data_IF_939777800619
#
_entry.id   IF_939777800619
#
_cell.length_a   1.000
_cell.length_b   1.000
_cell.length_c   1.000
_cell.angle_alpha   90.00
_cell.angle_beta   90.00
_cell.angle_gamma   90.00
#
_symmetry.space_group_name_H-M   'P 1'
#
loop_
_entity.id
_entity.type
_entity.pdbx_description
1 polymer ?
#
# COMPACT_ATOMS: atom_id res chain seq x y z
N UNK A 1 11.47 -4.10 2.36
CA UNK A 1 9.79 -3.68 3.05
C UNK A 1 9.74 -2.61 2.77
N UNK A 2 8.33 -1.75 2.32
CA UNK A 2 7.89 -0.79 2.10
C UNK A 2 6.88 -0.40 3.21
N UNK A 3 7.05 0.69 3.91
CA UNK A 3 6.11 0.89 4.92
C UNK A 3 5.54 2.09 4.21
N UNK A 4 4.08 1.66 4.88
CA UNK A 4 3.01 2.88 4.04
C UNK A 4 2.66 3.74 5.08
N UNK A 5 2.81 5.37 4.64
CA UNK A 5 2.36 6.17 5.87
C UNK A 5 1.70 7.10 5.31
N UNK A 6 0.69 7.91 6.79
CA UNK A 6 -0.27 8.95 5.89
C UNK A 6 -1.76 8.53 5.52
N UNK A 7 -2.78 9.45 5.71
CA UNK A 7 -3.88 9.09 6.11
C UNK A 7 -4.82 8.50 4.95
N UNK A 8 -4.23 8.02 3.62
CA UNK A 8 -4.87 7.13 2.95
C UNK A 8 -3.58 7.10 1.96
N UNK A 9 -3.43 6.04 1.09
CA UNK A 9 -2.55 5.85 -0.18
C UNK A 9 -2.45 6.47 -1.34
N UNK A 10 -1.83 7.62 -1.38
CA UNK A 10 -1.67 8.47 -2.79
C UNK A 10 -1.61 7.81 -4.26
N UNK A 11 -1.42 8.83 -5.21
CA UNK A 11 -1.28 7.81 -6.78
C UNK A 11 0.65 7.83 -6.51
N UNK A 12 1.45 8.45 -6.22
CA UNK A 12 2.78 8.14 -6.20
C UNK A 12 2.77 7.26 -5.16
N UNK A 13 2.00 6.71 -4.16
CA UNK A 13 2.07 5.23 -3.44
C UNK A 13 1.77 4.18 -3.68
N UNK A 14 0.29 4.06 -5.07
CA UNK A 14 0.28 3.22 -5.59
C UNK A 14 1.01 2.81 -6.76
N UNK A 15 2.38 3.18 -7.42
CA UNK A 15 3.03 3.19 -7.79
C UNK A 15 4.12 2.18 -7.59
N UNK A 16 4.35 2.64 -6.36
CA UNK A 16 5.55 2.13 -5.34
C UNK A 16 4.91 0.91 -5.25
N UNK A 17 3.77 0.88 -4.62
CA UNK A 17 2.75 -0.47 -4.17
C UNK A 17 2.98 -1.13 -5.37
N UNK A 18 2.45 -1.09 -6.42
CA UNK A 18 2.48 -2.00 -7.35
C UNK A 18 3.99 -2.49 -8.14
N UNK A 19 5.18 -1.99 -7.95
CA UNK A 19 6.24 -2.00 -8.34
C UNK A 19 7.12 -3.02 -6.99
N UNK A 20 6.62 -2.51 -6.04
CA UNK A 20 6.95 -3.50 -4.94
C UNK A 20 6.33 -4.80 -4.91
N UNK A 21 5.12 -5.08 -5.50
CA UNK A 21 4.52 -6.45 -5.30
C UNK A 21 4.99 -7.29 -7.10
N UNK A 22 5.32 -6.44 -7.86
CA UNK A 22 6.28 -6.83 -8.76
C UNK A 22 7.55 -7.91 -8.31
N UNK A 23 8.37 -7.02 -7.47
CA UNK A 23 9.17 -7.61 -7.07
C UNK A 23 9.44 -8.61 -5.25
N UNK A 24 8.19 -9.25 -5.47
CA UNK A 24 8.03 -9.18 -4.12
C UNK A 24 8.46 -9.11 -3.03
N UNK A 25 8.32 -7.07 -2.63
CA UNK A 25 8.78 -6.98 -1.71
C UNK A 25 7.59 -6.55 -0.57
N UNK A 26 7.81 -7.27 0.93
CA UNK A 26 6.75 -6.79 1.25
C UNK A 26 6.19 -5.68 1.51
N UNK A 27 5.03 -5.10 1.82
CA UNK A 27 4.39 -3.89 1.81
C UNK A 27 3.64 -3.62 3.26
N UNK A 28 3.68 -3.29 4.18
CA UNK A 28 3.31 -2.53 5.68
C UNK A 28 2.85 -1.01 5.32
N UNK A 29 1.21 -1.36 5.76
CA UNK A 29 0.36 -0.02 6.11
C UNK A 29 0.94 -0.01 7.81
N UNK A 30 1.23 0.96 8.16
CA UNK A 30 1.96 1.76 9.56
C UNK A 30 0.26 2.44 9.82
N UNK A 31 -0.51 3.15 9.36
CA UNK A 31 -1.36 4.05 9.51
C UNK A 31 -2.44 3.39 9.29
N UNK A 32 -3.91 3.78 9.95
CA UNK A 32 -5.11 3.18 9.93
C UNK A 32 -5.83 3.73 8.69
N UNK A 33 -5.46 5.00 7.64
CA UNK A 33 -5.64 5.23 6.67
C UNK A 33 -4.92 4.28 5.67
N UNK A 34 -3.77 3.69 5.59
CA UNK A 34 -3.18 3.22 4.54
C UNK A 34 -3.99 1.37 4.80
N UNK A 35 -3.71 1.14 6.13
CA UNK A 35 -4.35 -0.06 6.31
C UNK A 35 -5.73 -0.42 5.60
N UNK A 36 -7.02 0.95 6.01
CA UNK A 36 -7.89 0.40 5.32
C UNK A 36 -7.67 0.79 3.97
N UNK A 37 -7.20 1.76 3.33
CA UNK A 37 -6.86 1.93 1.81
C UNK A 37 -6.53 0.72 0.98
N UNK A 38 -5.62 -0.03 2.09
CA UNK A 38 -5.11 -1.38 1.08
C UNK A 38 -6.01 -2.40 0.63
N UNK A 39 -7.04 -2.57 2.08
CA UNK A 39 -7.54 -3.33 2.07
C UNK A 39 -9.03 -3.64 0.92
N UNK A 40 -9.13 -2.02 0.63
CA UNK A 40 -10.03 -1.23 -0.16
C UNK A 40 -9.36 -1.22 -1.76
N UNK A 41 -8.39 -1.21 -1.79
CA UNK A 41 -7.71 -1.12 -3.01
C UNK A 41 -7.05 -2.20 -3.56
N UNK A 42 -6.57 -2.87 -2.96
CA UNK A 42 -5.59 -4.17 -3.01
C UNK A 42 -6.09 -5.53 -2.65
N UNK A 43 -6.80 -5.48 -2.08
CA UNK A 43 -7.78 -6.98 -1.32
C UNK A 43 -9.16 -7.00 -0.98
N UNK A 44 -10.00 -7.23 -2.35
CA UNK A 44 -10.96 -7.28 -2.97
C UNK A 44 -11.05 -8.57 -3.58
N UNK A 45 -10.98 -9.43 -3.77
CA UNK A 45 -11.07 -10.34 -4.60
C UNK A 45 -12.20 -11.35 -3.77
#
# INVERSE_FOLDING_TARGET
ELWLFGDRISPGMEKEILLAKEMNIPIIPKTEGTKRDMKNSFDHD
#
